data_IF_275196363191
#
_entry.id   IF_275196363191
#
_cell.length_a   1.000
_cell.length_b   1.000
_cell.length_c   1.000
_cell.angle_alpha   90.00
_cell.angle_beta   90.00
_cell.angle_gamma   90.00
#
_symmetry.space_group_name_H-M   'P 1'
#
loop_
_entity.id
_entity.type
_entity.pdbx_description
1 polymer ?
2 water ?
#
# COMPACT_ATOMS: atom_id res chain seq x y z
N UNK A 1 -8.12 -3.73 -31.68
CA UNK A 1 -9.11 -3.83 -30.62
C UNK A 1 -8.68 -3.07 -29.36
N UNK A 2 -9.59 -2.98 -28.40
CA UNK A 2 -9.21 -2.55 -27.05
C UNK A 2 -8.12 -3.46 -26.52
N UNK A 3 -7.10 -2.86 -25.93
CA UNK A 3 -6.00 -3.60 -25.33
C UNK A 3 -6.37 -4.18 -23.97
N UNK A 4 -5.42 -4.92 -23.42
CA UNK A 4 -5.65 -5.44 -22.06
C UNK A 4 -5.60 -4.32 -21.03
N UNK A 5 -6.04 -4.66 -19.80
CA UNK A 5 -5.82 -3.72 -18.71
C UNK A 5 -4.34 -3.37 -18.62
N UNK A 6 -4.04 -2.18 -18.11
CA UNK A 6 -2.69 -1.77 -17.83
C UNK A 6 -2.05 -2.51 -16.66
N UNK A 7 -0.80 -2.13 -16.42
CA UNK A 7 -0.06 -2.75 -15.31
C UNK A 7 -0.72 -2.48 -13.97
N UNK A 8 -0.53 -3.39 -13.03
CA UNK A 8 -0.87 -3.06 -11.64
C UNK A 8 -0.25 -1.73 -11.23
N UNK A 9 -0.96 -0.92 -10.46
CA UNK A 9 -0.58 0.40 -10.02
C UNK A 9 0.60 0.35 -9.04
N UNK A 10 1.00 1.54 -8.66
CA UNK A 10 2.07 1.72 -7.67
C UNK A 10 1.60 1.22 -6.31
N UNK A 11 2.60 0.89 -5.48
CA UNK A 11 2.39 0.50 -4.10
C UNK A 11 1.81 1.66 -3.29
N UNK A 12 0.89 1.23 -2.39
CA UNK A 12 0.34 2.13 -1.40
C UNK A 12 1.36 2.73 -0.46
N UNK A 13 0.95 3.74 0.30
CA UNK A 13 1.85 4.36 1.27
C UNK A 13 2.00 3.51 2.52
N UNK A 14 3.03 3.81 3.33
CA UNK A 14 3.14 3.06 4.59
C UNK A 14 1.89 3.24 5.45
N UNK A 15 1.65 2.21 6.27
CA UNK A 15 0.65 2.25 7.31
C UNK A 15 0.93 3.31 8.36
N UNK A 16 -0.08 3.52 9.22
CA UNK A 16 0.08 4.45 10.33
C UNK A 16 0.92 3.80 11.44
N UNK A 17 1.45 4.66 12.31
CA UNK A 17 2.24 4.13 13.44
C UNK A 17 1.46 3.13 14.29
N UNK A 18 2.23 2.15 14.78
CA UNK A 18 1.67 1.16 15.69
C UNK A 18 1.32 1.77 17.04
N UNK A 19 0.66 0.94 17.87
CA UNK A 19 0.29 1.48 19.18
C UNK A 19 1.50 1.62 20.10
N UNK A 20 1.28 2.42 21.16
CA UNK A 20 2.30 2.51 22.21
C UNK A 20 2.59 1.11 22.73
N UNK A 21 3.81 0.84 23.18
CA UNK A 21 4.15 -0.45 23.70
C UNK A 21 3.49 -0.72 25.05
N UNK A 22 3.74 -1.94 25.51
CA UNK A 22 3.23 -2.31 26.85
C UNK A 22 3.61 -1.33 27.93
N UNK A 23 2.70 -0.97 28.82
CA UNK A 23 3.02 -0.16 29.99
C UNK A 23 4.16 -0.76 30.82
N UNK A 24 4.99 0.13 31.37
CA UNK A 24 6.13 -0.28 32.16
C UNK A 24 5.80 -0.57 33.61
N UNK B 1 -7.74 0.58 -29.38
CA UNK B 1 -7.10 1.62 -28.58
C UNK B 1 -6.50 0.98 -27.33
N UNK B 2 -5.79 1.78 -26.55
CA UNK B 2 -5.27 1.23 -25.29
C UNK B 2 -6.38 0.69 -24.41
N UNK B 3 -6.02 -0.33 -23.63
CA UNK B 3 -6.95 -0.90 -22.66
C UNK B 3 -7.22 0.06 -21.51
N UNK B 4 -8.05 -0.41 -20.59
CA UNK B 4 -8.37 0.40 -19.42
C UNK B 4 -7.22 0.44 -18.43
N UNK B 5 -7.32 1.28 -17.41
CA UNK B 5 -6.26 1.30 -16.39
C UNK B 5 -6.14 -0.09 -15.77
N UNK B 6 -4.93 -0.35 -15.32
CA UNK B 6 -4.65 -1.58 -14.60
C UNK B 6 -5.38 -1.66 -13.26
N UNK B 7 -5.21 -2.79 -12.59
CA UNK B 7 -5.81 -2.94 -11.25
C UNK B 7 -5.01 -2.19 -10.22
N UNK B 8 -5.59 -2.01 -9.04
CA UNK B 8 -4.85 -1.32 -7.96
C UNK B 8 -3.54 -2.05 -7.60
N UNK B 9 -2.55 -1.24 -7.23
CA UNK B 9 -1.24 -1.71 -6.82
C UNK B 9 -1.31 -2.42 -5.50
N UNK B 10 -0.16 -2.97 -5.11
CA UNK B 10 -0.10 -3.68 -3.85
C UNK B 10 -0.19 -2.73 -2.63
N UNK B 11 -0.50 -3.38 -1.52
CA UNK B 11 -0.53 -2.90 -0.15
C UNK B 11 0.74 -2.13 0.21
N UNK B 12 0.63 -0.99 0.87
CA UNK B 12 1.76 -0.28 1.40
C UNK B 12 2.53 -1.05 2.46
N UNK B 13 3.75 -0.59 2.74
CA UNK B 13 4.50 -1.20 3.84
C UNK B 13 3.80 -1.05 5.19
N UNK B 14 4.16 -1.92 6.12
CA UNK B 14 3.71 -1.76 7.51
C UNK B 14 4.07 -0.40 8.02
N UNK B 15 3.25 0.18 8.90
CA UNK B 15 3.63 1.43 9.53
C UNK B 15 4.83 1.34 10.45
N UNK B 16 5.30 2.52 10.83
CA UNK B 16 6.38 2.60 11.82
C UNK B 16 5.93 1.97 13.14
N UNK B 17 6.90 1.48 13.90
CA UNK B 17 6.58 1.00 15.25
C UNK B 17 6.03 2.13 16.10
N UNK B 18 5.20 1.78 17.08
CA UNK B 18 4.66 2.72 18.02
C UNK B 18 5.66 3.30 18.98
N UNK B 19 5.24 4.30 19.72
CA UNK B 19 6.11 4.84 20.76
C UNK B 19 6.40 3.82 21.86
N UNK B 20 7.49 4.00 22.59
CA UNK B 20 7.68 3.18 23.77
C UNK B 20 6.48 3.33 24.72
N UNK B 21 6.17 2.22 25.40
CA UNK B 21 5.07 2.25 26.37
C UNK B 21 5.40 3.22 27.49
N UNK B 22 4.33 3.63 28.18
CA UNK B 22 4.51 4.56 29.31
C UNK B 22 5.39 3.97 30.41
N UNK B 23 6.33 4.76 30.93
CA UNK B 23 7.17 4.31 32.05
C UNK B 23 6.35 4.08 33.32
N UNK C 1 -5.80 -1.75 -35.05
CA UNK C 1 -4.49 -2.38 -34.78
C UNK C 1 -4.52 -3.06 -33.41
N UNK C 2 -3.48 -3.82 -33.11
CA UNK C 2 -3.47 -4.50 -31.79
C UNK C 2 -3.62 -3.46 -30.69
N UNK C 3 -4.37 -3.79 -29.63
CA UNK C 3 -4.58 -2.82 -28.58
C UNK C 3 -3.48 -2.86 -27.53
N UNK C 4 -2.78 -1.75 -27.28
CA UNK C 4 -1.76 -1.74 -26.24
C UNK C 4 -2.43 -1.87 -24.88
N UNK C 5 -1.63 -2.32 -23.92
CA UNK C 5 -2.12 -2.29 -22.54
C UNK C 5 -2.46 -0.86 -22.13
N UNK C 6 -3.41 -0.75 -21.20
CA UNK C 6 -3.79 0.55 -20.68
C UNK C 6 -2.75 1.12 -19.74
N UNK C 7 -3.09 2.27 -19.16
CA UNK C 7 -2.20 2.94 -18.22
C UNK C 7 -2.09 2.17 -16.91
N UNK C 8 -1.06 2.48 -16.13
CA UNK C 8 -0.94 1.89 -14.78
C UNK C 8 -2.17 2.15 -13.93
N UNK C 9 -2.52 1.17 -13.12
CA UNK C 9 -3.67 1.22 -12.23
C UNK C 9 -3.47 2.20 -11.07
N UNK C 10 -4.53 2.33 -10.31
CA UNK C 10 -4.48 3.17 -9.11
C UNK C 10 -3.46 2.64 -8.12
N UNK C 11 -3.03 3.61 -7.30
CA UNK C 11 -2.15 3.30 -6.17
C UNK C 11 -2.85 2.32 -5.24
N UNK C 12 -2.10 1.37 -4.67
CA UNK C 12 -2.62 0.42 -3.72
C UNK C 12 -3.00 1.04 -2.39
N UNK C 13 -3.64 0.18 -1.58
CA UNK C 13 -4.08 0.67 -0.27
C UNK C 13 -2.94 1.01 0.67
N UNK C 14 -3.22 1.82 1.67
CA UNK C 14 -2.23 2.06 2.72
C UNK C 14 -1.89 0.75 3.42
N UNK C 15 -0.65 0.64 3.89
CA UNK C 15 -0.18 -0.50 4.65
C UNK C 15 -0.90 -0.64 5.96
N UNK C 16 -0.68 -1.77 6.61
CA UNK C 16 -1.34 -2.03 7.90
C UNK C 16 -0.69 -1.22 9.00
N UNK C 17 -1.36 -1.08 10.13
CA UNK C 17 -0.72 -0.44 11.30
C UNK C 17 0.62 -1.10 11.62
N UNK C 18 1.53 -0.27 12.10
CA UNK C 18 2.84 -0.72 12.55
C UNK C 18 2.77 -1.61 13.77
N UNK C 19 3.89 -2.26 14.11
CA UNK C 19 3.91 -3.05 15.34
C UNK C 19 3.83 -2.17 16.58
N UNK C 20 3.46 -2.81 17.68
CA UNK C 20 3.50 -2.08 18.98
C UNK C 20 4.92 -1.61 19.25
N UNK C 21 4.97 -0.49 19.97
CA UNK C 21 6.24 0.05 20.38
C UNK C 21 6.96 -0.79 21.40
N UNK C 22 8.18 -0.38 21.72
CA UNK C 22 8.95 -1.07 22.77
C UNK C 22 8.24 -1.07 24.12
N UNK C 23 8.49 -2.07 24.96
CA UNK C 23 7.93 -2.10 26.31
C UNK C 23 8.40 -0.88 27.09
N UNK C 24 7.55 -0.30 27.92
CA UNK C 24 8.01 0.71 28.86
C UNK C 24 8.74 0.09 30.04
#
# INVERSE_FOLDING_TARGET
>A
PPGPPGPPGPRGPPGPPGPPGPPG
>B
PPGPPGPPGPRGPPGPPGPPGPPG
>C
PPGPPGPPGPRGPPGPPGPPGPPG
#
